data_IF_549753019300
#
_entry.id   IF_549753019300
#
_cell.length_a   1.000
_cell.length_b   1.000
_cell.length_c   1.000
_cell.angle_alpha   90.00
_cell.angle_beta   90.00
_cell.angle_gamma   90.00
#
_symmetry.space_group_name_H-M   'P 1'
#
loop_
_entity.id
_entity.type
_entity.pdbx_description
1 polymer ?
#
# COMPACT_ATOMS: atom_id res chain seq x y z
N UNK A 1 2.50 3.41 36.97
CA UNK A 1 1.07 3.47 37.57
C UNK A 1 0.46 4.65 36.36
N UNK A 2 -1.08 4.13 35.74
CA UNK A 2 -1.74 4.99 35.22
C UNK A 2 -2.22 5.53 35.72
N UNK A 3 -2.25 7.13 35.10
CA UNK A 3 -2.18 7.90 35.77
C UNK A 3 -3.92 8.58 35.72
N UNK A 4 -4.34 8.34 34.64
CA UNK A 4 -5.70 8.55 34.05
C UNK A 4 -6.77 7.90 34.67
N UNK A 5 -7.97 9.22 35.47
CA UNK A 5 -9.18 8.67 35.51
C UNK A 5 -9.87 8.01 34.72
N UNK A 6 -10.70 6.77 34.69
CA UNK A 6 -11.63 6.29 34.08
C UNK A 6 -12.59 7.47 32.86
N UNK A 7 -12.55 8.39 33.68
CA UNK A 7 -14.17 9.47 32.87
C UNK A 7 -12.61 10.04 31.70
N UNK A 8 -11.78 10.29 32.38
CA UNK A 8 -10.42 11.05 31.32
C UNK A 8 -9.93 9.76 30.29
N UNK A 9 -9.80 8.92 30.18
CA UNK A 9 -9.66 7.76 29.28
C UNK A 9 -11.18 7.79 28.30
N UNK A 10 -12.03 7.74 28.68
CA UNK A 10 -13.13 7.64 27.74
C UNK A 10 -13.28 9.32 27.16
N UNK A 11 -13.04 10.29 27.71
CA UNK A 11 -13.19 11.41 27.18
C UNK A 11 -12.00 11.36 25.96
N UNK A 12 -10.55 10.93 26.08
CA UNK A 12 -9.53 10.78 25.42
C UNK A 12 -9.58 9.90 23.87
N UNK A 13 -10.79 8.76 24.77
CA UNK A 13 -11.07 8.05 23.50
C UNK A 13 -11.68 8.43 22.56
N UNK A 14 -13.06 8.83 23.02
CA UNK A 14 -14.27 9.72 22.36
C UNK A 14 -13.85 10.84 21.86
N UNK A 15 -12.45 11.14 21.63
CA UNK A 15 -11.79 12.22 21.26
C UNK A 15 -10.71 12.01 20.07
N UNK A 16 -10.73 10.65 19.86
CA UNK A 16 -10.21 9.74 18.33
C UNK A 16 -10.61 9.79 17.23
N UNK A 17 -10.17 11.02 16.19
CA UNK A 17 -11.10 10.82 15.20
C UNK A 17 -10.68 9.51 14.47
N UNK A 18 -11.97 9.44 13.76
CA UNK A 18 -11.66 8.45 12.65
C UNK A 18 -11.44 8.78 11.25
N UNK A 19 -11.15 10.29 10.64
CA UNK A 19 -11.12 10.79 9.42
C UNK A 19 -10.29 11.95 9.81
N UNK A 20 -9.77 12.32 9.24
CA UNK A 20 -8.82 13.53 8.81
C UNK A 20 -7.55 13.34 9.70
N UNK A 21 -7.09 12.44 10.48
CA UNK A 21 -6.04 12.54 11.08
C UNK A 21 -4.88 13.15 10.44
N UNK A 22 -4.06 13.12 11.51
CA UNK A 22 -2.96 13.89 10.68
C UNK A 22 -2.07 12.43 10.47
N UNK A 23 -1.81 11.95 10.43
CA UNK A 23 -1.48 10.91 9.34
C UNK A 23 -2.05 10.70 7.99
N UNK A 24 -3.31 10.78 7.98
CA UNK A 24 -3.57 10.97 6.56
C UNK A 24 -3.84 12.24 5.55
N UNK A 25 -3.55 13.40 6.45
CA UNK A 25 -3.28 15.05 5.56
C UNK A 25 -1.56 14.68 5.40
N UNK A 26 -0.65 13.33 5.69
CA UNK A 26 0.45 13.91 5.78
C UNK A 26 0.37 13.53 4.36
N UNK A 27 -0.29 11.95 4.22
CA UNK A 27 0.00 11.06 2.75
C UNK A 27 -0.66 11.65 1.62
N UNK A 28 -2.06 12.22 2.05
CA UNK A 28 -2.76 13.23 0.95
C UNK A 28 -1.93 14.59 0.27
N UNK A 29 -1.51 14.95 1.59
CA UNK A 29 -0.77 16.19 0.39
C UNK A 29 0.66 15.95 -0.02
N UNK A 30 1.56 14.78 0.36
CA UNK A 30 2.53 14.23 -0.30
C UNK A 30 2.23 13.44 -1.55
N UNK A 31 1.19 12.94 -1.76
CA UNK A 31 1.08 12.15 -2.83
C UNK A 31 0.17 13.57 -4.04
N UNK A 32 -0.49 14.31 -3.42
CA UNK A 32 -0.72 15.83 -4.43
C UNK A 32 0.73 16.52 -4.72
N UNK A 33 1.20 16.51 -3.82
CA UNK A 33 2.63 17.64 -4.23
C UNK A 33 3.18 16.55 -5.87
N UNK A 34 3.40 15.84 -5.56
CA UNK A 34 3.83 13.95 -6.51
C UNK A 34 3.10 14.60 -8.10
N UNK A 35 2.30 14.91 -7.87
CA UNK A 35 1.23 15.00 -9.16
C UNK A 35 -0.12 14.13 -9.04
N UNK A 36 -0.10 13.10 -8.17
CA UNK A 36 -1.67 11.76 -8.02
C UNK A 36 -2.36 13.02 -7.71
N UNK A 37 -3.45 11.99 -7.80
CA UNK A 37 -4.90 12.74 -7.43
C UNK A 37 -5.65 11.80 -7.68
N UNK A 38 -6.66 12.03 -6.16
CA UNK A 38 -7.35 10.60 -4.98
C UNK A 38 -9.15 11.45 -5.20
N UNK A 39 -9.22 10.27 -4.86
CA UNK A 39 -10.76 10.43 -3.53
C UNK A 39 -10.63 10.27 -2.20
N UNK A 40 -11.41 10.80 -1.39
CA UNK A 40 -11.06 10.50 -0.46
C UNK A 40 -12.51 9.54 0.08
N UNK A 41 -12.18 9.10 1.38
CA UNK A 41 -13.40 8.49 1.80
C UNK A 41 -14.50 7.43 1.47
N UNK A 42 -14.15 6.80 0.39
CA UNK A 42 -14.88 6.23 -0.84
C UNK A 42 -15.83 5.04 -0.08
N UNK A 43 -16.73 5.60 0.05
CA UNK A 43 -17.99 4.79 0.99
C UNK A 43 -18.61 3.31 0.35
N UNK A 44 -18.56 3.13 -1.01
CA UNK A 44 -19.28 2.11 -2.13
C UNK A 44 -17.53 0.94 -2.15
N UNK A 45 -16.34 0.97 -1.47
CA UNK A 45 -15.78 0.22 -1.78
C UNK A 45 -15.30 -0.47 0.03
N UNK A 46 -14.90 -1.67 -0.08
CA UNK A 46 -14.97 -2.35 0.94
C UNK A 46 -13.21 -1.76 1.67
N UNK A 47 -13.91 -1.98 3.21
CA UNK A 47 -13.30 -1.24 4.35
C UNK A 47 -12.94 0.74 4.02
N UNK A 48 -13.79 1.19 3.54
CA UNK A 48 -13.70 2.67 2.93
C UNK A 48 -12.28 3.45 3.07
N UNK A 49 -11.60 2.67 2.15
CA UNK A 49 -9.82 3.49 2.08
C UNK A 49 -10.00 4.90 1.72
N UNK A 50 -8.66 5.51 2.68
CA UNK A 50 -8.64 6.77 2.76
C UNK A 50 -8.49 7.49 1.55
N UNK A 51 -7.83 6.69 0.62
CA UNK A 51 -7.43 7.26 -0.63
C UNK A 51 -7.78 6.13 -1.30
N UNK A 52 -8.90 7.24 -2.49
CA UNK A 52 -8.70 5.76 -4.13
C UNK A 52 -8.14 6.98 -5.09
N UNK A 53 -7.09 6.28 -5.83
CA UNK A 53 -6.79 6.44 -7.18
C UNK A 53 -7.06 5.31 -8.20
N UNK A 54 -8.51 6.03 -8.70
CA UNK A 54 -8.58 5.11 -10.15
C UNK A 54 -8.42 5.33 -11.20
N UNK A 55 -6.85 6.07 -11.57
CA UNK A 55 -6.15 5.80 -12.63
C UNK A 55 -5.19 4.74 -12.61
N UNK A 56 -5.01 4.45 -10.88
CA UNK A 56 -4.10 3.47 -10.91
C UNK A 56 -4.90 2.15 -9.87
N UNK A 57 -6.10 2.37 -10.27
CA UNK A 57 -6.92 1.19 -9.47
C UNK A 57 -6.36 0.62 -7.86
N UNK A 58 -5.90 1.80 -7.61
CA UNK A 58 -5.01 1.49 -6.41
C UNK A 58 -5.91 2.42 -5.13
N UNK A 59 -5.95 1.37 -3.94
CA UNK A 59 -6.92 2.21 -2.93
C UNK A 59 -5.44 2.08 -1.85
N UNK A 60 -5.42 3.19 -0.85
CA UNK A 60 -4.72 3.77 0.13
C UNK A 60 -5.95 3.84 1.46
N UNK A 61 -4.96 2.78 2.39
CA UNK A 61 -5.23 2.53 3.96
C UNK A 61 -4.03 3.19 4.72
N UNK A 62 -4.36 4.17 5.67
CA UNK A 62 -3.82 4.95 6.36
C UNK A 62 -3.96 4.70 7.81
N UNK A 63 -3.22 3.35 8.43
CA UNK A 63 -3.54 2.47 10.01
C UNK A 63 -2.74 3.15 10.32
N UNK A 64 -3.01 3.51 11.71
CA UNK A 64 -2.95 4.00 13.38
C UNK A 64 -1.90 2.40 13.85
N UNK A 65 -0.68 2.54 14.05
CA UNK A 65 0.10 1.20 14.78
C UNK A 65 -0.92 0.44 15.54
N UNK A 66 -1.29 1.19 16.38
CA UNK A 66 -1.73 0.49 17.83
C UNK A 66 -3.44 -0.39 17.52
N UNK A 67 -3.85 0.53 16.43
CA UNK A 67 -5.08 -0.02 16.33
C UNK A 67 -5.04 -0.96 15.05
N UNK A 68 -4.71 -1.35 14.71
CA UNK A 68 -4.26 -2.12 13.57
C UNK A 68 -3.31 -3.65 13.85
N UNK A 69 -2.21 -3.33 14.95
CA UNK A 69 -1.45 -4.14 15.47
C UNK A 69 -0.12 -3.93 14.38
N UNK A 70 0.14 -3.32 13.83
CA UNK A 70 0.90 -3.25 13.31
C UNK A 70 2.70 -3.95 14.06
N UNK A 71 2.98 -4.98 12.61
CA UNK A 71 4.33 -6.29 13.33
C UNK A 71 3.79 -6.46 14.46
N UNK A 72 2.47 -7.03 15.50
CA UNK A 72 2.29 -7.56 16.24
C UNK A 72 1.64 -8.66 15.82
N UNK A 73 2.40 -10.20 15.63
CA UNK A 73 1.98 -11.16 15.57
C UNK A 73 0.75 -11.73 16.91
N UNK A 74 -0.11 -12.30 16.40
CA UNK A 74 -1.48 -12.72 17.54
C UNK A 74 -1.46 -14.21 16.76
N UNK A 75 0.19 -15.00 17.41
CA UNK A 75 -0.24 -16.85 17.07
C UNK A 75 -1.72 -17.29 17.61
N UNK A 76 -2.15 -18.27 16.69
CA UNK A 76 -3.37 -18.83 16.98
C UNK A 76 -3.14 -19.87 18.25
N UNK A 77 -4.07 -19.56 19.05
CA UNK A 77 -4.72 -20.76 19.98
C UNK A 77 -4.38 -20.85 21.64
N UNK A 78 -3.21 -20.33 22.21
CA UNK A 78 -2.81 -20.24 23.36
C UNK A 78 -1.70 -19.14 24.05
N UNK A 79 -1.37 -18.37 23.80
CA UNK A 79 -0.23 -17.73 24.02
C UNK A 79 -0.56 -16.10 24.15
N UNK A 80 -1.42 -15.72 24.89
CA UNK A 80 -1.10 -14.84 25.52
C UNK A 80 0.60 -13.85 26.27
N UNK A 81 1.28 -14.98 26.20
CA UNK A 81 2.80 -15.15 26.26
C UNK A 81 3.60 -14.59 25.32
N UNK A 82 3.04 -15.34 23.83
CA UNK A 82 3.88 -14.89 22.82
C UNK A 82 4.00 -13.90 22.20
N UNK A 83 2.52 -12.73 22.28
CA UNK A 83 2.71 -11.25 21.55
C UNK A 83 3.62 -10.61 21.97
N UNK A 84 4.64 -10.93 20.65
CA UNK A 84 5.73 -9.65 20.63
C UNK A 84 5.38 -8.52 20.39
N UNK A 85 5.42 -7.52 21.34
CA UNK A 85 4.83 -6.11 21.15
C UNK A 85 5.64 -5.71 19.97
N UNK A 86 5.06 -4.82 18.96
CA UNK A 86 6.60 -3.62 17.92
C UNK A 86 6.95 -2.92 18.63
N UNK A 87 7.98 -1.57 18.09
CA UNK A 87 8.15 -0.70 19.02
C UNK A 87 7.24 0.36 18.97
N UNK A 88 6.51 -0.09 17.63
CA UNK A 88 5.01 1.46 17.15
C UNK A 88 4.19 0.93 17.74
N UNK A 89 3.72 -0.16 17.97
CA UNK A 89 2.23 -1.00 18.78
C UNK A 89 2.78 -1.83 19.97
N UNK A 90 2.58 -1.26 21.21
CA UNK A 90 2.46 -1.43 22.30
C UNK A 90 1.17 -1.95 23.27
N UNK A 91 0.92 -2.99 23.47
CA UNK A 91 -0.50 -3.60 24.07
C UNK A 91 -0.49 -3.60 25.28
N UNK A 92 -1.15 -2.28 25.94
CA UNK A 92 -1.96 -2.09 27.38
C UNK A 92 -1.39 -3.32 28.48
N UNK A 93 -0.86 -3.23 29.27
CA UNK A 93 -0.77 -4.30 30.56
C UNK A 93 -2.60 -4.83 31.18
N UNK A 94 -2.99 -3.24 31.18
CA UNK A 94 -4.67 -3.26 32.35
C UNK A 94 -5.40 -4.16 30.34
N UNK A 95 -6.28 -4.85 31.09
CA UNK A 95 -7.03 -5.35 30.14
C UNK A 95 -6.53 -5.92 28.73
N UNK A 96 -5.24 -6.37 29.07
CA UNK A 96 -4.87 -6.86 27.84
C UNK A 96 -6.06 -8.13 26.64
N UNK A 97 -6.13 -9.21 27.21
CA UNK A 97 -7.42 -9.54 26.59
C UNK A 97 -8.32 -8.97 25.61
N UNK A 98 -8.95 -8.08 26.24
CA UNK A 98 -9.77 -7.37 25.32
C UNK A 98 -9.11 -6.71 24.32
N UNK A 99 -7.96 -5.93 24.62
CA UNK A 99 -6.96 -5.25 23.48
C UNK A 99 -6.28 -6.52 22.00
N UNK A 100 -6.21 -7.74 22.58
CA UNK A 100 -5.69 -8.61 22.06
C UNK A 100 -6.81 -8.77 21.08
N UNK A 101 -7.94 -9.82 21.84
CA UNK A 101 -9.27 -9.64 20.53
C UNK A 101 -9.41 -8.47 20.18
N UNK A 102 -9.68 -7.27 20.06
CA UNK A 102 -9.95 -6.08 19.56
C UNK A 102 -9.15 -5.75 18.31
N UNK A 103 -7.38 -5.87 18.51
CA UNK A 103 -6.53 -5.85 17.54
C UNK A 103 -6.62 -7.12 16.69
N UNK A 104 -7.23 -8.21 17.10
CA UNK A 104 -7.38 -9.72 16.08
C UNK A 104 -8.50 -9.10 15.48
N UNK A 105 -9.13 -9.13 15.60
CA UNK A 105 -10.66 -8.67 14.77
C UNK A 105 -10.52 -7.74 13.63
N UNK A 106 -9.35 -6.39 14.34
CA UNK A 106 -9.42 -5.78 13.23
C UNK A 106 -8.32 -5.67 12.38
N UNK A 107 -7.72 -6.72 12.48
CA UNK A 107 -6.29 -7.15 11.64
C UNK A 107 -7.17 -8.59 10.54
N UNK A 108 -8.25 -8.82 11.31
CA UNK A 108 -8.95 -10.40 10.18
C UNK A 108 -9.97 -9.26 9.37
N UNK A 109 -10.28 -8.27 10.17
CA UNK A 109 -11.29 -7.38 8.93
C UNK A 109 -11.00 -6.56 7.90
N UNK A 110 -9.17 -6.42 8.43
CA UNK A 110 -8.66 -5.39 6.95
C UNK A 110 -8.41 -6.07 6.19
N UNK A 111 -7.73 -7.78 6.09
CA UNK A 111 -6.94 -8.78 5.44
C UNK A 111 -8.35 -8.89 4.62
N UNK A 112 -9.54 -8.87 4.91
CA UNK A 112 -11.19 -9.41 4.47
C UNK A 112 -11.53 -8.33 3.56
N UNK A 113 -11.21 -6.94 4.07
CA UNK A 113 -11.62 -6.12 3.25
C UNK A 113 -10.44 -5.81 1.84
N UNK A 114 -9.44 -6.13 2.51
CA UNK A 114 -8.56 -5.86 1.30
C UNK A 114 -8.43 -7.31 0.26
N UNK A 115 -8.76 -8.79 0.88
CA UNK A 115 -9.20 -9.34 -0.08
C UNK A 115 -10.15 -9.07 -1.29
N UNK A 116 -11.27 -8.68 -0.48
CA UNK A 116 -12.30 -8.07 -1.21
C UNK A 116 -12.21 -7.27 -2.40
N UNK A 117 -11.11 -6.27 -1.98
CA UNK A 117 -10.62 -5.11 -3.04
C UNK A 117 -9.85 -5.69 -4.25
N UNK A 118 -8.88 -6.61 -3.65
CA UNK A 118 -8.16 -7.17 -4.86
C UNK A 118 -9.25 -8.27 -5.97
N UNK A 119 -10.84 -9.01 -5.18
CA UNK A 119 -11.39 -9.64 -6.26
C UNK A 119 -11.88 -8.40 -6.99
N UNK A 120 -12.30 -7.09 -6.67
CA UNK A 120 -12.69 -6.33 -7.31
C UNK A 120 -11.40 -5.48 -8.25
N UNK A 121 -10.44 -6.23 -8.68
CA UNK A 121 -9.45 -5.50 -9.30
C UNK A 121 -8.72 -4.18 -8.68
N UNK A 122 -8.97 -4.03 -7.33
CA UNK A 122 -8.23 -2.76 -6.65
C UNK A 122 -7.15 -3.39 -6.29
N UNK A 123 -5.96 -2.82 -6.50
CA UNK A 123 -4.77 -2.75 -5.46
C UNK A 123 -4.83 -1.88 -4.21
N UNK A 124 -4.19 -2.54 -3.37
CA UNK A 124 -4.13 -1.82 -1.98
C UNK A 124 -2.73 -1.92 -1.38
N UNK A 125 -2.82 -0.78 -1.09
CA UNK A 125 -1.29 -0.27 -0.37
C UNK A 125 -1.90 0.24 1.00
N UNK A 126 -1.27 -0.15 1.80
CA UNK A 126 -1.21 -0.18 3.33
C UNK A 126 0.16 0.59 3.89
N UNK A 127 -0.47 1.74 4.89
CA UNK A 127 0.68 2.89 4.94
C UNK A 127 0.35 3.47 6.64
N UNK A 128 1.32 2.65 7.66
CA UNK A 128 1.32 3.06 8.66
C UNK A 128 1.81 3.96 9.46
N UNK A 129 1.22 4.82 10.33
CA UNK A 129 1.58 6.01 11.29
C UNK A 129 2.82 6.57 11.29
N UNK A 130 4.03 4.91 11.75
CA UNK A 130 5.06 4.74 12.34
C UNK A 130 6.06 5.54 10.98
N UNK A 131 5.41 4.82 9.61
CA UNK A 131 6.62 5.20 8.35
C UNK A 131 6.39 6.72 8.31
N UNK A 132 4.96 7.69 8.92
CA UNK A 132 4.67 9.10 8.45
C UNK A 132 5.61 9.96 9.43
N UNK A 133 6.61 9.45 10.29
CA UNK A 133 7.50 10.45 11.46
C UNK A 133 8.33 11.04 10.42
N UNK A 134 9.04 12.05 10.80
CA UNK A 134 9.42 13.06 10.25
C UNK A 134 11.02 12.81 9.34
N UNK A 135 11.64 11.66 10.29
CA UNK A 135 12.78 10.58 9.29
C UNK A 135 12.36 10.11 8.12
N UNK A 136 10.87 9.47 8.50
CA UNK A 136 10.99 8.63 7.56
C UNK A 136 9.74 8.78 6.59
N UNK A 137 9.19 10.07 6.71
CA UNK A 137 8.04 10.68 5.60
C UNK A 137 8.42 10.56 4.17
N UNK A 138 9.42 11.31 3.77
CA UNK A 138 9.57 11.22 2.46
C UNK A 138 9.87 9.90 1.30
N UNK A 139 10.72 9.67 2.43
CA UNK A 139 11.04 7.57 1.79
C UNK A 139 9.73 7.18 1.19
N UNK A 140 9.03 7.33 2.61
CA UNK A 140 7.95 6.54 2.79
C UNK A 140 7.10 6.73 1.55
N UNK A 141 6.86 8.11 1.22
CA UNK A 141 5.88 9.01 0.18
C UNK A 141 6.51 8.70 -1.23
N UNK A 142 7.96 8.31 -1.69
CA UNK A 142 8.47 8.41 -2.39
C UNK A 142 8.17 6.36 -2.95
N UNK A 143 8.58 5.84 -1.71
CA UNK A 143 8.10 4.31 -2.11
C UNK A 143 6.82 4.22 -2.53
N UNK A 144 5.77 5.08 -2.08
CA UNK A 144 4.36 4.74 -2.82
C UNK A 144 4.18 5.27 -3.96
N UNK A 145 4.77 6.45 -4.10
CA UNK A 145 4.70 7.08 -5.33
C UNK A 145 5.22 6.29 -6.72
N UNK A 146 6.42 5.25 -6.49
CA UNK A 146 7.00 4.65 -6.96
C UNK A 146 6.00 3.39 -7.36
N UNK A 147 5.80 3.06 -6.47
CA UNK A 147 4.26 1.60 -6.39
C UNK A 147 3.75 1.71 -7.31
N UNK A 148 3.04 2.82 -7.38
CA UNK A 148 1.92 3.30 -7.78
C UNK A 148 2.11 3.47 -9.57
N UNK A 149 3.31 3.71 -9.71
CA UNK A 149 3.62 4.04 -11.15
C UNK A 149 4.07 2.53 -11.61
N UNK A 150 4.29 1.81 -10.84
CA UNK A 150 4.95 0.94 -10.93
C UNK A 150 3.45 -0.04 -11.55
N UNK A 151 2.55 -0.42 -10.76
CA UNK A 151 1.26 -0.47 -10.91
C UNK A 151 0.63 -0.16 -12.38
N UNK A 152 0.44 1.13 -12.50
CA UNK A 152 0.17 1.67 -13.47
C UNK A 152 0.88 1.50 -15.14
N UNK A 153 2.42 0.86 -15.05
CA UNK A 153 3.24 0.31 -15.91
C UNK A 153 2.53 -1.16 -16.15
N UNK A 154 2.65 -1.85 -15.13
CA UNK A 154 2.18 -3.08 -15.25
C UNK A 154 0.72 -3.33 -15.41
N UNK A 155 -0.19 -2.98 -15.58
CA UNK A 155 -1.63 -2.95 -15.74
C UNK A 155 -1.61 -2.22 -17.68
N UNK A 156 -0.25 -1.04 -17.82
CA UNK A 156 -1.13 -0.91 -19.20
C UNK A 156 0.47 -1.26 -19.91
N UNK A 157 1.00 -2.12 -19.59
CA UNK A 157 1.76 -2.99 -20.41
C UNK A 157 1.06 -3.43 -21.84
N UNK A 158 1.06 -3.07 -23.18
CA UNK A 158 0.97 -3.30 -24.09
C UNK A 158 1.85 -4.19 -24.68
N UNK A 159 1.13 -5.78 -24.89
CA UNK A 159 2.00 -6.89 -25.49
C UNK A 159 2.14 -6.29 -26.61
N UNK A 160 3.68 -5.81 -26.87
CA UNK A 160 4.14 -5.57 -28.44
C UNK A 160 4.16 -7.24 -28.93
N UNK A 161 3.08 -7.36 -29.14
CA UNK A 161 3.02 -8.99 -30.37
C UNK A 161 4.04 -8.46 -31.23
N UNK A 162 5.31 -8.78 -31.40
CA UNK A 162 6.03 -8.69 -32.42
C UNK A 162 5.36 -9.65 -33.15
N UNK A 163 5.15 -9.29 -34.34
CA UNK A 163 5.09 -9.65 -35.47
C UNK A 163 6.22 -10.02 -36.26
N UNK A 164 6.57 -11.65 -36.49
CA UNK A 164 7.83 -11.90 -36.83
C UNK A 164 7.69 -10.93 -38.35
N UNK A 165 8.53 -10.36 -38.34
CA UNK A 165 9.05 -9.88 -39.73
C UNK A 165 9.29 -11.16 -40.33
N UNK A 166 8.50 -11.69 -41.51
CA UNK A 166 8.80 -12.25 -42.27
C UNK A 166 9.68 -11.60 -43.26
N UNK A 167 11.52 -12.35 -42.86
CA UNK A 167 12.55 -11.51 -44.19
C UNK A 167 11.58 -11.94 -45.38
N UNK A 168 11.36 -11.30 -46.09
CA UNK A 168 11.63 -11.44 -47.33
C UNK A 168 12.78 -11.79 -48.29
N UNK A 169 12.97 -13.18 -47.88
CA UNK A 169 14.10 -14.21 -48.49
C UNK A 169 14.30 -13.51 -50.04
N UNK A 170 13.84 -12.83 -50.91
CA UNK A 170 14.47 -11.91 -52.02
C UNK A 170 14.96 -11.11 -52.22
N UNK A 171 15.59 -10.40 -50.83
CA UNK A 171 16.53 -9.35 -50.99
C UNK A 171 18.11 -9.83 -50.95
N UNK A 172 17.87 -11.17 -50.73
CA UNK A 172 19.40 -12.00 -50.60
C UNK A 172 19.74 -12.24 -52.14
N UNK A 173 19.38 -12.49 -52.92
CA UNK A 173 20.10 -12.40 -54.20
C UNK A 173 20.47 -11.57 -55.23
N UNK A 174 20.64 -10.32 -54.48
CA UNK A 174 20.85 -9.47 -56.07
C UNK A 174 22.70 -8.88 -55.39
N UNK A 175 23.30 -9.57 -54.80
CA UNK A 175 24.98 -9.24 -54.60
C UNK A 175 25.15 -10.11 -55.55
N UNK A 176 25.41 -9.71 -56.54
CA UNK A 176 26.79 -10.01 -57.87
C UNK A 176 27.82 -9.30 -57.35
N UNK A 177 28.43 -10.57 -57.16
CA UNK A 177 30.34 -10.31 -56.44
C UNK A 177 30.99 -9.41 -57.70
N UNK A 178 31.45 -7.97 -57.40
CA UNK A 178 32.58 -7.36 -58.20
C UNK A 178 33.81 -7.91 -58.22
N UNK A 179 33.93 -8.37 -59.97
CA UNK A 179 35.47 -8.51 -60.71
C UNK A 179 36.19 -7.55 -60.24
N UNK A 180 37.63 -8.13 -60.03
CA UNK A 180 38.69 -7.39 -59.29
C UNK A 180 38.94 -6.67 -60.80
N UNK A 181 39.84 -5.49 -60.59
CA UNK A 181 40.31 -4.71 -62.32
C UNK A 181 41.56 -5.36 -62.76
N UNK A 182 41.75 -5.76 -63.96
CA UNK A 182 42.49 -5.97 -64.81
C UNK A 182 43.70 -5.45 -65.02
N UNK A 183 44.82 -5.80 -64.34
CA UNK A 183 46.14 -4.75 -64.61
C UNK A 183 46.98 -4.88 -66.17
N UNK A 184 46.70 -3.47 -66.60
CA UNK A 184 47.87 -3.52 -67.56
C UNK A 184 48.83 -2.98 -67.41
#
# INVERSE_FOLDING_TARGET
>A
MDKLSAEQRHKNMAAIRGKDTKPEKIVRRGLWKRGFRYRLNHKRLPGHPDLVLRKYRTCIFVNGCFWHGHEVSLNTENEILGIKNSECCKIPKTNREFWVAKIRRNQERDKEEQRRLAEMGWHCITVWECQLKTKKREETLDSIAFTLNHIWLQDHQVEVVSHPQEMDSEMLLAAEPLEPPVKD
#
